data_IF_954347672550
#
_entry.id   IF_954347672550
#
_cell.length_a   1.000
_cell.length_b   1.000
_cell.length_c   1.000
_cell.angle_alpha   90.00
_cell.angle_beta   90.00
_cell.angle_gamma   90.00
#
_symmetry.space_group_name_H-M   'P 1'
#
loop_
_entity.id
_entity.type
_entity.pdbx_description
1 polymer ?
#
# COMPACT_ATOMS: atom_id res chain seq x y z
N UNK A 1 12.16 2.57 2.49
CA UNK A 1 11.49 1.17 2.28
C UNK A 1 11.54 0.98 3.83
N UNK A 2 12.79 1.09 4.90
CA UNK A 2 12.76 1.57 6.03
C UNK A 2 11.03 2.05 6.75
N UNK A 3 10.99 3.20 6.54
CA UNK A 3 9.74 4.21 7.12
C UNK A 3 8.55 3.44 6.44
N UNK A 4 8.53 3.02 5.34
CA UNK A 4 6.89 1.93 4.88
C UNK A 4 6.49 0.65 6.25
N UNK A 5 8.28 0.27 6.09
CA UNK A 5 7.94 -0.75 6.86
C UNK A 5 7.60 -0.61 8.74
N UNK A 6 8.14 0.69 9.16
CA UNK A 6 7.57 1.24 10.26
C UNK A 6 6.02 1.42 10.09
N UNK A 7 5.59 1.87 9.66
CA UNK A 7 4.10 2.38 9.15
C UNK A 7 3.23 1.08 8.98
N UNK A 8 3.65 -0.15 8.25
CA UNK A 8 2.91 -1.16 7.91
C UNK A 8 3.24 -1.99 9.42
N UNK A 9 3.75 -1.82 10.18
CA UNK A 9 4.06 -2.75 11.67
C UNK A 9 3.71 -1.71 12.66
N UNK A 10 3.22 -0.18 12.59
CA UNK A 10 2.27 0.08 13.34
C UNK A 10 0.77 0.09 12.76
N UNK A 11 0.55 -0.79 12.33
CA UNK A 11 -0.45 -1.26 11.59
C UNK A 11 -1.48 0.44 11.08
N UNK A 12 -0.49 1.40 10.63
CA UNK A 12 -0.94 2.66 9.78
C UNK A 12 -0.93 2.66 8.05
N UNK A 13 -1.84 2.38 7.82
CA UNK A 13 -1.68 1.75 6.42
C UNK A 13 -3.40 1.16 6.13
N UNK A 14 -3.84 1.07 4.51
CA UNK A 14 -4.63 0.89 4.01
C UNK A 14 -4.43 0.14 3.23
N UNK A 15 -4.87 -1.43 3.15
CA UNK A 15 -4.80 -2.26 2.13
C UNK A 15 -5.75 -2.11 1.06
N UNK A 16 -5.47 -2.35 -0.02
CA UNK A 16 -6.30 -2.32 -1.07
C UNK A 16 -5.91 -3.06 -2.37
N UNK A 17 -7.21 -3.60 -3.15
CA UNK A 17 -6.91 -4.60 -4.11
C UNK A 17 -6.28 -3.67 -5.83
N UNK A 18 -5.29 -4.82 -6.08
CA UNK A 18 -4.91 -4.23 -7.20
C UNK A 18 -5.81 -4.32 -8.04
N UNK A 19 -6.27 -3.55 -9.03
CA UNK A 19 -7.15 -3.06 -9.74
C UNK A 19 -7.25 -4.64 -11.25
N UNK A 20 -6.06 -4.67 -11.50
CA UNK A 20 -5.64 -5.31 -13.05
C UNK A 20 -5.55 -7.29 -12.60
N UNK A 21 -6.32 -7.71 -11.50
CA UNK A 21 -6.41 -8.87 -10.64
C UNK A 21 -6.30 -10.09 -11.71
N UNK A 22 -6.72 -9.70 -13.25
CA UNK A 22 -6.23 -10.83 -14.00
C UNK A 22 -5.14 -11.31 -14.46
N UNK A 23 -3.95 -10.17 -13.95
CA UNK A 23 -2.61 -9.89 -14.59
C UNK A 23 -1.90 -10.47 -12.92
N UNK A 24 -2.42 -9.99 -12.11
CA UNK A 24 -2.12 -10.18 -10.83
C UNK A 24 -3.31 -10.80 -9.84
N UNK A 25 -3.16 -11.73 -9.68
CA UNK A 25 -4.37 -12.45 -9.17
C UNK A 25 -3.66 -12.41 -7.52
N UNK A 26 -4.66 -12.23 -6.88
CA UNK A 26 -4.12 -12.41 -5.40
C UNK A 26 -3.45 -11.17 -4.63
N UNK A 27 -3.07 -10.39 -5.43
CA UNK A 27 -1.76 -8.96 -5.55
C UNK A 27 -2.81 -8.34 -5.07
N UNK A 28 -1.88 -7.64 -3.40
CA UNK A 28 -2.71 -6.47 -2.78
C UNK A 28 -1.76 -5.15 -2.98
N UNK A 29 -2.04 -4.23 -2.22
CA UNK A 29 -1.25 -3.20 -1.69
C UNK A 29 -1.63 -2.21 -0.93
N UNK A 30 -0.31 -2.16 -0.05
CA UNK A 30 -0.46 -1.14 1.30
C UNK A 30 -0.47 0.42 0.76
N UNK A 31 -1.35 1.57 1.24
CA UNK A 31 -1.27 2.31 1.33
C UNK A 31 -0.89 3.20 2.16
N UNK A 32 0.30 3.44 2.63
CA UNK A 32 1.20 4.29 3.56
C UNK A 32 1.59 5.91 3.22
N UNK A 33 1.09 7.04 4.16
CA UNK A 33 1.43 7.88 4.53
C UNK A 33 2.82 8.18 4.75
N UNK A 34 3.89 7.97 3.97
CA UNK A 34 5.55 8.41 4.20
C UNK A 34 5.46 9.97 4.05
N UNK A 35 5.66 10.88 4.75
CA UNK A 35 5.64 12.47 4.10
C UNK A 35 5.31 13.37 3.71
N UNK A 36 3.69 13.00 4.40
CA UNK A 36 2.48 13.50 3.46
C UNK A 36 2.10 13.48 2.15
N UNK A 37 2.58 11.86 1.78
CA UNK A 37 2.57 11.73 0.45
C UNK A 37 2.30 10.56 0.24
N UNK A 38 1.03 9.78 -0.20
CA UNK A 38 0.53 8.27 -0.45
C UNK A 38 1.72 7.70 -1.25
N UNK A 39 2.08 6.43 -0.90
CA UNK A 39 2.97 5.21 -1.28
C UNK A 39 1.69 4.23 -1.52
N UNK A 40 2.43 3.67 -2.38
CA UNK A 40 1.05 2.38 -2.85
C UNK A 40 2.67 1.54 -2.41
N UNK A 41 2.65 0.29 -1.95
CA UNK A 41 3.51 -1.10 -1.79
C UNK A 41 2.92 -2.64 -2.00
N UNK A 42 2.92 -2.66 -3.43
CA UNK A 42 2.32 -4.26 -3.77
C UNK A 42 3.14 -5.25 -2.71
N UNK A 43 2.17 -6.28 -2.61
CA UNK A 43 2.84 -7.29 -1.45
C UNK A 43 1.88 -8.81 -1.79
N UNK A 44 2.26 -9.49 -1.52
CA UNK A 44 2.05 -11.04 -1.53
C UNK A 44 2.07 -11.55 0.10
N UNK A 45 0.50 -12.12 0.14
CA UNK A 45 1.00 -12.61 1.44
C UNK A 45 1.81 -14.52 0.76
N UNK A 46 2.61 -14.79 2.26
CA UNK A 46 3.38 -16.36 2.08
C UNK A 46 2.68 -16.77 2.83
N UNK A 47 2.87 -17.92 2.49
CA UNK A 47 2.26 -19.22 3.63
C UNK A 47 2.37 -19.36 5.16
N UNK A 48 3.21 -18.66 6.02
CA UNK A 48 3.90 -18.46 6.91
C UNK A 48 3.41 -17.34 7.27
N UNK A 49 2.77 -16.92 6.73
CA UNK A 49 1.39 -15.16 7.22
C UNK A 49 2.31 -13.89 7.48
N UNK A 50 3.33 -14.17 6.33
CA UNK A 50 4.44 -12.93 6.17
C UNK A 50 4.13 -12.31 5.41
N UNK A 51 4.67 -11.18 4.79
CA UNK A 51 4.23 -10.35 3.67
C UNK A 51 5.52 -10.31 2.94
N UNK A 52 5.52 -10.60 1.64
CA UNK A 52 6.66 -9.91 0.68
C UNK A 52 6.42 -8.73 -0.04
N UNK A 53 7.04 -7.95 0.56
CA UNK A 53 6.78 -6.40 -0.09
C UNK A 53 7.48 -5.88 -1.78
N UNK A 54 7.15 -5.57 -2.69
CA UNK A 54 7.40 -5.21 -3.56
C UNK A 54 7.86 -3.45 -3.46
N UNK A 55 8.55 -3.11 -4.53
CA UNK A 55 9.21 -1.61 -5.12
C UNK A 55 7.65 -0.68 -4.55
N UNK A 56 7.77 -0.24 -3.20
CA UNK A 56 7.17 1.20 -3.18
C UNK A 56 7.47 2.16 -4.24
N UNK A 57 6.24 2.66 -4.44
CA UNK A 57 6.30 4.13 -5.32
C UNK A 57 5.52 4.89 -4.72
N UNK A 58 4.96 6.11 -5.31
CA UNK A 58 4.63 7.30 -4.80
C UNK A 58 3.08 6.81 -6.12
N UNK A 59 1.99 7.21 -5.47
CA UNK A 59 0.60 7.47 -6.34
C UNK A 59 -0.05 8.53 -6.44
N UNK A 60 -0.17 9.54 -7.80
CA UNK A 60 -0.71 10.41 -7.23
C UNK A 60 -2.20 10.50 -7.35
N UNK A 61 -2.66 9.25 -8.13
CA UNK A 61 -4.18 8.96 -7.98
C UNK A 61 -5.30 8.85 -6.41
N UNK A 62 -4.30 8.40 -5.94
CA UNK A 62 -4.80 7.83 -4.19
C UNK A 62 -4.32 9.65 -3.61
N UNK A 63 -3.24 9.95 -3.87
CA UNK A 63 -2.52 11.33 -3.04
C UNK A 63 -3.96 12.34 -3.39
N UNK A 64 -4.63 12.31 -4.63
CA UNK A 64 -5.48 13.43 -4.24
C UNK A 64 -6.72 12.92 -4.12
N UNK A 65 -7.20 11.42 -3.68
CA UNK A 65 -8.25 11.11 -2.96
C UNK A 65 -8.05 11.21 -1.39
N UNK A 66 -6.63 11.13 -1.06
CA UNK A 66 -6.73 11.60 -0.03
C UNK A 66 -6.72 12.71 0.54
N UNK A 67 -5.80 13.88 0.05
CA UNK A 67 -6.14 15.49 0.28
C UNK A 67 -7.65 15.73 -0.05
N UNK A 68 -8.81 15.26 -0.61
CA UNK A 68 -9.39 15.56 -0.97
C UNK A 68 -10.31 15.05 0.06
N UNK A 69 -10.10 14.06 1.16
CA UNK A 69 -10.74 13.16 2.31
C UNK A 69 -11.58 12.12 1.82
N UNK A 70 -11.83 11.57 0.52
CA UNK A 70 -12.08 10.34 -0.18
C UNK A 70 -11.22 8.97 0.17
N UNK A 71 -10.11 9.09 0.66
CA UNK A 71 -9.11 8.43 1.12
C UNK A 71 -8.44 8.66 2.58
N UNK A 72 -9.03 7.70 3.43
CA UNK A 72 -8.69 7.40 4.87
C UNK A 72 -7.44 6.62 4.86
N UNK A 73 -6.59 6.86 5.42
CA UNK A 73 -5.68 5.88 5.81
C UNK A 73 -4.99 5.74 7.27
#
# INVERSE_FOLDING_TARGET
MEEVRQEILAERFKPELVRNQRDHEGQRMFLVIIKGYVICVPFVEEKDGTFFLKTAFPNRVYQRRYENGELRI
#
